data_IF_673056625406
#
_entry.id   IF_673056625406
#
_cell.length_a   1.000
_cell.length_b   1.000
_cell.length_c   1.000
_cell.angle_alpha   90.00
_cell.angle_beta   90.00
_cell.angle_gamma   90.00
#
_symmetry.space_group_name_H-M   'P 1'
#
loop_
_entity.id
_entity.type
_entity.pdbx_description
1 polymer ?
#
# COMPACT_ATOMS: atom_id res chain seq x y z
N UNK A 1 2.37 0.93 5.97
CA UNK A 1 3.53 0.61 4.90
C UNK A 1 4.49 1.92 5.49
N UNK A 2 3.71 3.16 5.81
CA UNK A 2 4.84 4.50 5.65
C UNK A 2 5.39 4.33 7.27
N UNK A 3 4.32 4.07 8.73
CA UNK A 3 5.04 3.86 9.81
C UNK A 3 5.95 3.02 10.26
N UNK A 4 5.18 1.56 9.63
CA UNK A 4 5.83 0.44 9.46
C UNK A 4 6.44 0.14 8.38
N UNK A 5 7.50 0.24 7.59
CA UNK A 5 7.82 0.16 6.14
C UNK A 5 8.68 -1.59 6.34
N UNK A 6 8.42 -2.51 4.95
CA UNK A 6 8.80 -3.69 5.65
C UNK A 6 10.23 -3.95 5.60
N UNK A 7 11.25 -2.82 5.12
CA UNK A 7 12.31 -2.37 4.91
C UNK A 7 12.59 -1.16 6.07
N UNK A 8 13.23 -1.18 7.29
CA UNK A 8 13.41 -0.05 8.28
C UNK A 8 14.29 1.19 7.64
N UNK A 9 15.64 0.00 6.98
CA UNK A 9 16.62 0.62 6.71
C UNK A 9 17.05 1.36 5.28
N UNK A 10 18.15 2.41 5.24
CA UNK A 10 18.56 2.36 4.03
C UNK A 10 18.67 1.09 3.47
N UNK A 11 18.40 1.33 2.04
CA UNK A 11 18.74 0.12 0.63
C UNK A 11 20.03 0.70 -0.24
N UNK A 12 21.68 0.68 0.19
CA UNK A 12 22.60 1.15 -0.08
C UNK A 12 22.82 1.07 -1.84
N UNK A 13 23.33 2.17 -2.02
CA UNK A 13 23.71 2.35 -3.50
C UNK A 13 25.34 2.33 -3.44
N UNK A 14 26.36 2.18 -3.97
CA UNK A 14 27.45 2.63 -4.18
C UNK A 14 27.88 3.69 -5.15
N UNK A 15 28.65 4.90 -4.66
CA UNK A 15 28.86 5.56 -5.91
C UNK A 15 29.95 5.20 -6.92
N UNK A 16 29.97 6.11 -7.99
CA UNK A 16 30.81 5.22 -8.98
C UNK A 16 32.51 5.27 -8.14
N UNK A 17 33.78 5.16 -8.87
CA UNK A 17 34.70 5.06 -8.89
C UNK A 17 35.54 6.83 -8.60
N UNK A 18 34.70 7.51 -9.54
CA UNK A 18 35.43 8.84 -9.73
C UNK A 18 34.69 9.74 -8.84
N UNK A 19 33.36 9.06 -8.16
CA UNK A 19 32.79 9.83 -6.87
C UNK A 19 31.21 10.85 -8.16
N UNK A 20 30.68 11.31 -7.33
CA UNK A 20 29.34 12.26 -7.70
C UNK A 20 28.77 13.03 -7.13
N UNK A 21 28.31 14.17 -7.64
CA UNK A 21 27.73 15.21 -7.02
C UNK A 21 25.81 14.55 -6.38
N UNK A 22 25.57 14.68 -5.36
CA UNK A 22 24.19 13.63 -4.89
C UNK A 22 23.71 15.19 -3.83
N UNK A 23 22.48 15.73 -4.22
CA UNK A 23 21.66 16.89 -4.03
C UNK A 23 22.83 17.99 -3.38
N UNK A 24 23.35 18.20 -4.70
CA UNK A 24 24.76 19.84 -4.60
C UNK A 24 25.59 19.25 -3.98
N UNK A 25 25.73 18.50 -3.30
CA UNK A 25 26.95 18.11 -2.29
C UNK A 25 27.56 16.85 -3.39
N UNK A 26 29.05 17.26 -3.43
CA UNK A 26 30.35 15.96 -3.38
C UNK A 26 30.18 14.64 -2.78
N UNK A 27 29.71 13.69 -3.20
CA UNK A 27 30.25 12.70 -2.72
C UNK A 27 31.74 11.72 -2.84
N UNK A 28 32.66 11.48 -3.02
CA UNK A 28 33.59 10.33 -3.20
C UNK A 28 33.18 9.17 -3.85
N UNK A 29 34.14 8.08 -4.48
CA UNK A 29 33.91 7.67 -5.36
C UNK A 29 34.21 5.85 -3.83
N UNK A 30 33.26 5.39 -4.53
CA UNK A 30 33.36 4.05 -3.45
C UNK A 30 32.36 3.87 -2.14
N UNK A 31 31.64 5.39 -1.66
CA UNK A 31 30.87 5.48 -0.89
C UNK A 31 29.61 4.63 -1.08
N UNK A 32 29.19 4.22 0.34
CA UNK A 32 27.60 3.48 0.47
C UNK A 32 27.32 4.96 0.86
N UNK A 33 26.17 4.93 -0.25
CA UNK A 33 25.08 6.05 0.27
C UNK A 33 23.50 5.29 0.03
N UNK A 34 22.88 5.89 0.64
CA UNK A 34 21.15 5.92 0.36
C UNK A 34 19.96 6.03 1.62
N UNK A 35 19.17 6.16 1.54
CA UNK A 35 18.17 7.19 2.55
C UNK A 35 17.63 6.02 3.33
N UNK A 36 17.13 6.49 4.64
CA UNK A 36 16.61 5.39 5.67
C UNK A 36 15.13 5.98 5.32
N UNK A 37 14.86 4.13 5.39
CA UNK A 37 12.95 4.38 5.34
C UNK A 37 12.17 5.17 6.38
N UNK A 38 13.06 4.59 7.06
CA UNK A 38 12.29 4.95 8.75
C UNK A 38 12.46 6.37 8.88
N UNK A 39 13.37 6.86 8.65
CA UNK A 39 13.67 8.26 8.97
C UNK A 39 13.20 8.91 7.74
N UNK A 40 12.68 9.22 6.75
CA UNK A 40 12.38 9.78 5.24
C UNK A 40 10.98 9.68 5.96
N UNK A 41 10.10 8.75 6.53
CA UNK A 41 9.09 8.41 6.28
C UNK A 41 8.10 8.83 7.94
N UNK A 42 9.44 8.95 8.39
CA UNK A 42 8.64 10.12 10.23
C UNK A 42 9.53 10.81 10.15
N UNK A 43 10.06 12.17 8.93
CA UNK A 43 10.37 13.64 8.83
C UNK A 43 9.54 14.11 8.67
N UNK A 44 9.14 15.46 9.37
CA UNK A 44 8.34 16.23 9.18
C UNK A 44 8.75 17.48 8.45
N UNK A 45 10.16 17.18 7.90
CA UNK A 45 10.41 18.26 6.26
C UNK A 45 9.43 17.53 5.65
N UNK A 46 9.10 16.14 5.33
CA UNK A 46 8.61 15.17 4.40
C UNK A 46 6.98 14.94 4.63
N UNK A 47 6.31 14.91 5.81
CA UNK A 47 5.21 14.85 6.37
C UNK A 47 5.02 15.62 7.02
N UNK A 48 3.91 16.51 6.89
CA UNK A 48 2.70 17.00 8.29
C UNK A 48 2.40 15.94 9.37
N UNK A 49 2.45 15.99 10.76
CA UNK A 49 2.27 15.16 11.52
C UNK A 49 2.68 13.66 11.02
N UNK A 50 3.93 13.64 11.04
CA UNK A 50 4.61 12.19 10.42
C UNK A 50 4.69 11.03 11.54
N UNK A 51 4.46 11.20 12.25
CA UNK A 51 4.35 9.68 13.23
C UNK A 51 2.85 9.30 13.49
N UNK A 52 1.82 10.09 13.01
CA UNK A 52 0.53 9.76 13.11
C UNK A 52 0.06 8.60 11.96
N UNK A 53 -0.71 8.08 11.99
CA UNK A 53 -1.04 6.89 11.15
C UNK A 53 -2.79 7.82 10.34
N UNK A 54 -2.58 8.52 9.60
CA UNK A 54 -3.27 9.01 8.77
C UNK A 54 -3.97 8.92 7.65
N UNK A 55 -4.20 8.15 7.23
CA UNK A 55 -4.68 7.68 6.08
C UNK A 55 -5.04 8.45 4.65
N UNK A 56 -5.89 9.01 5.56
CA UNK A 56 -7.14 10.20 4.64
C UNK A 56 -5.84 11.46 3.90
N UNK A 57 -4.22 11.63 3.80
CA UNK A 57 -3.29 12.05 3.09
C UNK A 57 -3.10 11.60 2.03
N UNK A 58 -3.77 10.23 1.65
CA UNK A 58 -3.86 9.57 0.52
C UNK A 58 -4.80 9.31 -0.20
N UNK A 59 -5.98 9.68 0.26
CA UNK A 59 -7.18 10.29 -0.58
C UNK A 59 -7.28 11.47 -1.50
N UNK A 60 -7.92 11.62 -2.39
CA UNK A 60 -8.66 13.21 -3.25
C UNK A 60 -9.03 14.03 -2.21
N UNK A 61 -9.61 13.75 -1.21
CA UNK A 61 -10.32 14.85 0.18
C UNK A 61 -9.10 14.83 1.14
N UNK A 62 -7.88 13.97 0.70
CA UNK A 62 -6.94 14.31 1.96
C UNK A 62 -5.95 15.20 1.12
N UNK A 63 -6.65 16.17 0.39
CA UNK A 63 -5.92 17.52 -0.08
C UNK A 63 -6.61 18.72 0.75
N UNK A 64 -7.33 18.34 2.08
CA UNK A 64 -7.36 18.81 3.36
C UNK A 64 -5.95 20.05 3.19
N UNK A 65 -5.54 21.14 3.48
CA UNK A 65 -5.18 22.13 3.85
C UNK A 65 -3.69 21.31 4.75
N UNK A 66 -3.79 20.51 5.13
CA UNK A 66 -2.96 20.07 6.45
C UNK A 66 -1.73 18.94 5.49
N UNK A 67 -2.11 18.59 4.64
CA UNK A 67 -1.45 17.68 3.68
C UNK A 67 -0.74 18.41 2.58
N UNK A 68 -1.06 19.18 2.21
CA UNK A 68 -0.86 19.98 0.63
C UNK A 68 0.52 19.89 0.59
N UNK A 69 1.67 20.02 1.21
CA UNK A 69 3.09 20.17 1.17
C UNK A 69 3.65 18.84 2.01
N UNK A 70 3.18 18.15 1.75
CA UNK A 70 3.50 16.33 2.05
C UNK A 70 4.47 16.23 0.74
N UNK A 71 5.66 15.69 0.86
CA UNK A 71 6.61 15.07 -0.20
C UNK A 71 6.33 13.94 -0.20
N UNK A 72 5.00 13.37 -0.90
CA UNK A 72 4.81 11.80 -1.14
C UNK A 72 5.81 11.20 -2.09
N UNK A 73 6.46 11.82 -2.96
CA UNK A 73 7.63 11.57 -3.13
C UNK A 73 8.51 10.76 -2.56
N UNK A 74 8.80 10.88 -1.79
CA UNK A 74 9.58 10.49 -0.52
C UNK A 74 9.09 9.26 0.18
N UNK A 75 7.93 8.65 0.02
CA UNK A 75 7.52 7.19 -0.12
C UNK A 75 7.52 6.46 -0.70
N UNK A 76 8.47 5.73 -0.76
CA UNK A 76 9.31 4.68 -1.86
C UNK A 76 9.03 2.82 -0.97
N UNK A 77 8.15 2.22 -0.45
CA UNK A 77 8.24 1.82 0.36
C UNK A 77 8.78 -0.02 -0.98
N UNK A 78 8.78 0.11 -2.08
CA UNK A 78 8.98 -0.60 -2.99
C UNK A 78 10.43 -0.39 -3.83
N UNK A 79 11.31 0.71 -3.05
CA UNK A 79 12.10 1.33 -3.55
C UNK A 79 11.92 2.15 -5.03
N UNK A 80 12.66 2.82 -5.91
CA UNK A 80 12.39 3.30 -6.88
C UNK A 80 14.03 3.04 -7.87
N UNK A 81 14.26 3.22 -8.98
CA UNK A 81 15.20 3.00 -10.09
C UNK A 81 15.16 1.62 -10.56
N UNK A 82 15.94 1.18 -11.21
CA UNK A 82 16.35 -0.11 -11.73
C UNK A 82 16.33 -1.45 -10.75
N UNK A 83 16.85 -0.92 -9.56
CA UNK A 83 17.06 -2.11 -8.54
C UNK A 83 15.56 -1.93 -7.70
N UNK A 84 14.36 -1.42 -8.13
CA UNK A 84 13.31 -1.60 -7.27
C UNK A 84 12.72 -2.61 -6.63
N UNK A 85 11.83 -3.20 -6.02
CA UNK A 85 11.52 -4.26 -5.61
C UNK A 85 11.15 -4.81 -6.86
N UNK A 86 11.08 -6.39 -6.94
CA UNK A 86 10.70 -7.08 -8.46
C UNK A 86 8.94 -7.45 -8.16
N UNK A 87 8.97 -7.61 -6.92
CA UNK A 87 7.80 -7.95 -6.64
C UNK A 87 6.65 -6.94 -6.21
N UNK A 88 6.39 -5.93 -6.12
CA UNK A 88 5.57 -4.50 -5.76
C UNK A 88 4.36 -4.70 -6.36
N UNK A 89 4.11 -5.43 -7.67
CA UNK A 89 2.78 -5.28 -8.28
C UNK A 89 2.11 -6.60 -7.78
N UNK A 90 2.65 -8.09 -7.51
CA UNK A 90 2.21 -8.75 -6.82
C UNK A 90 1.67 -8.31 -5.39
N UNK A 91 3.04 -7.93 -4.38
CA UNK A 91 2.35 -7.29 -3.42
C UNK A 91 1.08 -6.39 -3.28
N UNK A 92 0.98 -5.56 -4.14
CA UNK A 92 0.27 -4.41 -4.07
C UNK A 92 -1.57 -5.27 -4.27
N UNK A 93 -1.18 -6.42 -5.59
CA UNK A 93 -2.86 -6.87 -5.87
C UNK A 93 -3.03 -8.26 -4.80
N UNK A 94 -2.09 -9.05 -4.00
CA UNK A 94 -2.37 -9.49 -2.66
C UNK A 94 -2.94 -8.69 -1.61
N UNK A 95 -2.16 -7.38 -1.28
CA UNK A 95 -2.48 -6.76 -0.26
C UNK A 95 -4.15 -5.87 -0.79
N UNK A 96 -4.41 -5.65 -1.34
CA UNK A 96 -5.78 -5.20 -1.89
C UNK A 96 -7.02 -6.43 -1.63
N UNK A 97 -6.44 -7.71 -2.48
CA UNK A 97 -7.70 -8.36 -2.49
C UNK A 97 -7.39 -8.87 -1.06
N UNK A 98 -6.46 -9.07 0.16
CA UNK A 98 -6.76 -9.43 1.74
C UNK A 98 -7.50 -8.41 2.19
N UNK A 99 -6.85 -7.46 1.94
CA UNK A 99 -8.40 -5.99 2.33
C UNK A 99 -9.37 -6.05 2.37
N UNK A 100 -9.75 -6.43 0.98
CA UNK A 100 -10.90 -6.13 0.24
C UNK A 100 -11.83 -8.02 0.85
N UNK A 101 -11.10 -8.65 0.88
CA UNK A 101 -12.05 -9.93 1.74
C UNK A 101 -12.07 -9.52 3.23
N UNK A 102 -11.31 -9.22 3.84
CA UNK A 102 -11.13 -9.07 5.12
C UNK A 102 -12.48 -8.14 5.61
N UNK A 103 -12.41 -6.81 5.25
CA UNK A 103 -13.13 -5.64 5.28
C UNK A 103 -14.96 -6.25 4.53
N UNK A 104 -14.88 -7.17 3.76
CA UNK A 104 -16.06 -7.40 3.17
C UNK A 104 -16.74 -8.04 4.22
N UNK A 105 -15.86 -9.21 4.50
CA UNK A 105 -16.71 -10.33 5.36
C UNK A 105 -16.47 -10.36 6.86
N UNK A 106 -15.67 -9.22 7.40
CA UNK A 106 -15.12 -9.46 8.93
C UNK A 106 -15.45 -8.20 9.54
N UNK A 107 -16.03 -7.74 10.34
CA UNK A 107 -15.82 -6.94 11.74
C UNK A 107 -14.63 -7.12 12.48
N UNK A 108 -13.53 -6.34 12.84
CA UNK A 108 -12.46 -6.87 13.53
C UNK A 108 -12.16 -5.85 14.99
N UNK A 109 -11.43 -7.00 15.83
CA UNK A 109 -11.60 -6.47 17.10
C UNK A 109 -10.06 -7.05 17.38
N UNK A 110 -9.32 -5.73 17.87
CA UNK A 110 -7.64 -5.89 18.30
C UNK A 110 -8.08 -6.56 19.72
N UNK A 111 -7.27 -7.79 19.84
CA UNK A 111 -7.19 -8.07 21.06
C UNK A 111 -5.21 -7.75 21.87
N UNK A 112 -4.26 -7.34 20.92
CA UNK A 112 -2.84 -7.11 21.11
C UNK A 112 -2.61 -5.51 21.78
N UNK A 113 -2.28 -5.19 22.70
CA UNK A 113 -1.96 -3.71 23.19
C UNK A 113 -0.85 -3.15 22.02
N UNK A 114 -1.15 -1.67 22.31
CA UNK A 114 -0.74 -1.39 20.71
C UNK A 114 0.98 -1.11 21.57
N UNK A 115 1.31 -0.91 22.70
CA UNK A 115 2.78 -0.70 23.09
C UNK A 115 3.78 -2.09 23.11
N UNK A 116 2.50 -3.07 23.16
CA UNK A 116 3.41 -4.42 22.79
C UNK A 116 3.67 -4.14 21.42
N UNK A 117 2.75 -4.08 20.19
CA UNK A 117 2.92 -4.77 19.35
C UNK A 117 4.13 -3.53 18.64
N UNK A 118 4.30 -2.28 19.35
CA UNK A 118 5.16 -1.45 18.48
C UNK A 118 6.80 -1.94 19.25
N UNK A 119 6.76 -2.70 20.37
CA UNK A 119 8.15 -2.85 20.80
C UNK A 119 8.66 -3.99 20.24
N UNK A 120 9.04 -3.34 18.82
CA UNK A 120 9.27 -5.00 17.92
C UNK A 120 10.65 -4.48 17.47
N UNK A 121 11.77 -5.91 17.80
CA UNK A 121 12.78 -5.51 16.94
C UNK A 121 13.08 -5.02 15.38
N UNK A 122 13.82 -4.44 14.98
CA UNK A 122 14.14 -3.93 13.86
C UNK A 122 15.54 -4.20 13.08
N UNK A 123 15.81 -5.14 12.28
CA UNK A 123 17.19 -5.30 11.30
C UNK A 123 16.96 -4.97 10.07
N UNK A 124 17.09 -5.48 8.97
CA UNK A 124 16.75 -5.19 7.67
C UNK A 124 15.59 -5.23 7.76
N UNK A 125 14.94 -6.49 8.49
CA UNK A 125 13.45 -6.43 8.36
C UNK A 125 12.61 -6.67 10.11
N UNK A 126 11.44 -6.64 9.90
CA UNK A 126 10.82 -7.04 11.56
C UNK A 126 11.06 -7.79 11.95
N UNK A 127 11.44 -8.24 13.14
CA UNK A 127 10.76 -9.31 13.50
C UNK A 127 9.78 -8.96 14.73
N UNK A 128 8.83 -9.54 13.78
CA UNK A 128 7.10 -9.22 14.30
C UNK A 128 6.59 -10.09 15.16
N UNK A 129 6.06 -9.27 16.24
CA UNK A 129 5.36 -10.28 17.29
C UNK A 129 3.66 -10.72 16.66
N UNK A 130 3.44 -11.51 17.36
CA UNK A 130 1.88 -11.69 16.86
C UNK A 130 0.64 -11.24 16.89
N UNK A 131 0.16 -10.13 16.13
CA UNK A 131 -1.22 -9.61 15.96
C UNK A 131 -2.38 -10.17 16.26
N UNK A 132 -2.81 -10.16 17.30
CA UNK A 132 -4.27 -10.80 17.79
C UNK A 132 -5.19 -10.14 17.64
N UNK A 133 -6.16 -11.08 16.79
CA UNK A 133 -7.54 -10.26 16.32
C UNK A 133 -8.27 -11.25 16.11
N UNK A 134 -9.77 -10.66 16.88
CA UNK A 134 -10.76 -11.49 16.56
C UNK A 134 -12.15 -10.84 15.58
N UNK A 135 -12.48 -11.59 14.63
CA UNK A 135 -12.54 -11.30 13.64
C UNK A 135 -14.19 -12.12 13.89
N UNK A 136 -15.13 -11.45 13.27
CA UNK A 136 -17.22 -11.42 13.92
C UNK A 136 -17.44 -11.44 12.47
N UNK A 137 -18.03 -12.48 11.55
CA UNK A 137 -18.30 -12.76 10.25
C UNK A 137 -19.81 -11.56 10.12
N UNK A 138 -19.62 -10.77 9.43
CA UNK A 138 -20.16 -9.84 8.70
C UNK A 138 -21.45 -10.83 7.88
N UNK A 139 -22.64 -11.00 7.88
CA UNK A 139 -23.90 -11.48 7.43
C UNK A 139 -24.38 -10.81 6.13
N UNK A 140 -23.57 -9.72 5.86
CA UNK A 140 -24.12 -8.69 4.62
C UNK A 140 -23.68 -9.50 3.31
N UNK A 141 -24.33 -11.01 2.82
CA UNK A 141 -24.61 -11.55 1.75
C UNK A 141 -25.85 -11.30 1.44
N UNK A 142 -26.45 -10.23 0.95
CA UNK A 142 -27.34 -10.18 -0.33
C UNK A 142 -27.27 -11.84 -0.78
N UNK A 143 -28.53 -12.39 -0.39
CA UNK A 143 -28.54 -13.64 -1.44
C UNK A 143 -28.41 -13.45 -2.79
N UNK A 144 -27.24 -14.26 -3.29
CA UNK A 144 -26.93 -14.12 -4.33
C UNK A 144 -27.97 -15.10 -5.07
N UNK A 145 -29.57 -14.65 -6.16
CA UNK A 145 -30.07 -15.79 -6.02
C UNK A 145 -29.58 -17.20 -7.00
N UNK A 146 -29.73 -18.27 -6.50
CA UNK A 146 -29.08 -19.55 -6.81
C UNK A 146 -29.26 -19.51 -8.41
N UNK A 147 -29.95 -19.37 -8.93
CA UNK A 147 -30.11 -18.90 -10.58
C UNK A 147 -29.70 -18.29 -11.53
N UNK A 148 -28.76 -17.26 -11.43
CA UNK A 148 -28.20 -16.31 -12.16
C UNK A 148 -26.27 -17.57 -12.59
N UNK A 149 -26.95 -18.76 -13.19
CA UNK A 149 -25.80 -19.19 -13.89
C UNK A 149 -25.84 -18.51 -15.10
N UNK A 150 -24.68 -17.74 -15.42
CA UNK A 150 -24.69 -16.90 -16.90
C UNK A 150 -23.90 -17.91 -17.48
N UNK A 151 -24.60 -18.73 -18.37
CA UNK A 151 -23.48 -19.25 -19.45
C UNK A 151 -22.65 -18.93 -20.16
N UNK A 152 -21.22 -19.21 -19.76
CA UNK A 152 -20.21 -18.93 -20.30
C UNK A 152 -21.02 -18.94 -22.24
N UNK A 153 -21.22 -18.34 -22.70
CA UNK A 153 -21.80 -18.83 -24.38
C UNK A 153 -19.99 -18.32 -24.98
N UNK A 154 -20.13 -19.81 -25.10
CA UNK A 154 -18.47 -20.07 -25.73
C UNK A 154 -19.45 -20.27 -27.19
N UNK A 155 -19.27 -19.65 -28.12
CA UNK A 155 -19.51 -19.70 -30.12
C UNK A 155 -20.70 -19.39 -30.19
N UNK A 156 -20.92 -18.57 -31.09
CA UNK A 156 -22.05 -18.65 -32.48
C UNK A 156 -22.81 -17.05 -32.30
N UNK A 157 -22.52 -16.57 -33.74
CA UNK A 157 -22.90 -15.50 -34.70
C UNK A 157 -24.08 -14.98 -34.23
N UNK A 158 -23.75 -13.70 -34.53
CA UNK A 158 -24.70 -12.45 -35.10
C UNK A 158 -26.04 -12.71 -35.12
N UNK A 159 -26.75 -12.03 -35.20
CA UNK A 159 -28.39 -11.51 -35.35
C UNK A 159 -29.39 -12.01 -34.44
N UNK A 160 -29.88 -11.61 -32.82
CA UNK A 160 -31.24 -11.02 -33.00
C UNK A 160 -31.86 -10.36 -31.91
N UNK A 161 -31.13 -8.96 -31.30
CA UNK A 161 -31.60 -8.54 -30.02
C UNK A 161 -31.35 -7.03 -29.71
N UNK A 162 -31.70 -6.35 -30.82
CA UNK A 162 -31.17 -5.09 -31.15
C UNK A 162 -33.26 -4.57 -30.06
N UNK A 163 -34.19 -5.60 -29.48
CA UNK A 163 -35.78 -4.92 -29.70
C UNK A 163 -35.53 -5.10 -27.48
N UNK A 164 -35.21 -5.08 -27.26
CA UNK A 164 -35.36 -4.60 -25.56
C UNK A 164 -34.38 -3.65 -24.56
N UNK A 165 -34.19 -2.28 -25.23
CA UNK A 165 -33.36 -1.47 -24.56
C UNK A 165 -34.54 0.03 -24.62
N UNK A 166 -35.49 0.13 -25.52
CA UNK A 166 -36.23 1.15 -25.67
C UNK A 166 -37.47 0.98 -24.89
N UNK A 167 -37.51 0.05 -23.40
CA UNK A 167 -38.61 0.87 -22.10
C UNK A 167 -37.83 0.90 -20.97
N UNK A 168 -36.89 1.49 -20.88
CA UNK A 168 -36.33 1.82 -19.71
C UNK A 168 -36.02 3.23 -19.55
N UNK A 169 -36.99 4.19 -20.48
CA UNK A 169 -36.65 5.58 -20.37
C UNK A 169 -38.06 6.47 -20.46
N UNK A 170 -38.95 5.97 -19.55
CA UNK A 170 -40.18 6.45 -19.00
C UNK A 170 -40.52 6.35 -17.28
#
# INVERSE_FOLDING_TARGET
MRLWPAIAISLPRVTPPEGCEIDGSWVPGGTKVGVSQWSAYRSERNFARADQFLPERWLPEGEEESFINDTRAAFQPFSTGPRNCLGMNFARAETRIIFARLLLDFDLELLTGRDEWEAQKVYIIWDRCPLYVRGFGRQTRHKRPANLWLPWDTHGSSASNERKLADLLS
#
